data_IF_453452599836
#
_entry.id   IF_453452599836
#
_cell.length_a   1.000
_cell.length_b   1.000
_cell.length_c   1.000
_cell.angle_alpha   90.00
_cell.angle_beta   90.00
_cell.angle_gamma   90.00
#
_symmetry.space_group_name_H-M   'P 1'
#
loop_
_entity.id
_entity.type
_entity.pdbx_description
1 polymer ?
#
# COMPACT_ATOMS: atom_id res chain seq x y z
N UNK A 1 9.93 -12.79 20.73
CA UNK A 1 10.53 -12.76 19.42
C UNK A 1 9.37 -11.69 18.43
N UNK A 2 8.11 -12.41 18.49
CA UNK A 2 7.08 -12.01 17.48
C UNK A 2 6.58 -10.50 17.66
N UNK A 3 6.69 -10.13 18.58
CA UNK A 3 6.23 -8.51 18.63
C UNK A 3 7.71 -7.84 18.55
N UNK A 4 8.85 -8.28 18.14
CA UNK A 4 9.59 -7.79 17.92
C UNK A 4 10.24 -7.32 16.62
N UNK A 5 9.65 -9.19 15.76
CA UNK A 5 9.54 -8.71 14.23
C UNK A 5 8.49 -8.24 13.90
N UNK A 6 7.23 -7.88 14.74
CA UNK A 6 6.25 -6.85 14.18
C UNK A 6 6.44 -5.61 13.79
N UNK A 7 7.05 -5.20 15.41
CA UNK A 7 7.27 -3.49 15.35
C UNK A 7 8.78 -3.43 14.56
N UNK A 8 9.74 -4.33 14.47
CA UNK A 8 10.60 -4.27 13.19
C UNK A 8 10.04 -4.02 11.86
N UNK A 9 9.39 -5.01 11.63
CA UNK A 9 8.64 -5.03 10.03
C UNK A 9 7.88 -3.61 10.02
N UNK A 10 7.07 -3.32 11.11
CA UNK A 10 6.44 -1.74 10.79
C UNK A 10 6.94 -0.68 10.98
N UNK A 11 8.09 -0.47 11.59
CA UNK A 11 9.31 0.17 11.05
C UNK A 11 9.89 0.51 9.88
N UNK A 12 10.26 -0.23 9.27
CA UNK A 12 10.81 -0.83 8.06
C UNK A 12 9.63 -0.26 7.09
N UNK A 13 8.04 -0.48 7.01
CA UNK A 13 7.13 -0.42 6.50
C UNK A 13 7.18 1.13 5.89
N UNK A 14 7.19 1.62 7.21
CA UNK A 14 6.76 3.16 7.34
C UNK A 14 8.23 3.87 6.62
N UNK A 15 9.33 3.28 6.66
CA UNK A 15 10.81 4.17 6.12
C UNK A 15 10.27 3.98 4.60
N UNK A 16 10.14 2.27 4.13
CA UNK A 16 9.73 2.08 2.78
C UNK A 16 9.04 2.79 1.82
N UNK A 17 7.92 3.13 2.62
CA UNK A 17 6.79 3.63 2.26
C UNK A 17 6.94 5.12 1.75
N UNK A 18 7.75 5.85 2.68
CA UNK A 18 8.18 7.36 2.33
C UNK A 18 9.53 7.48 1.46
N UNK A 19 10.28 6.60 1.29
CA UNK A 19 11.17 6.17 0.36
C UNK A 19 10.58 6.06 -0.84
N UNK A 20 9.79 4.78 -0.88
CA UNK A 20 9.13 4.49 -2.45
C UNK A 20 8.14 6.05 -2.54
N UNK A 21 7.65 6.79 -2.19
CA UNK A 21 6.77 8.25 -2.63
C UNK A 21 7.54 9.34 -3.01
N UNK A 22 8.95 9.37 -2.59
CA UNK A 22 10.07 10.22 -2.77
C UNK A 22 10.47 10.08 -3.89
N UNK A 23 11.11 8.48 -3.97
CA UNK A 23 11.31 7.82 -5.34
C UNK A 23 10.67 8.24 -6.66
N UNK A 24 9.29 8.12 -6.02
CA UNK A 24 8.69 8.03 -7.47
C UNK A 24 8.07 9.96 -7.81
N UNK A 25 8.06 10.51 -6.65
CA UNK A 25 7.73 12.01 -7.31
C UNK A 25 9.40 12.17 -7.87
N UNK A 26 10.19 12.16 -7.46
CA UNK A 26 11.36 12.07 -8.10
C UNK A 26 11.68 11.55 -9.51
N UNK A 27 10.96 10.45 -9.88
CA UNK A 27 10.81 9.92 -10.96
C UNK A 27 10.26 10.59 -12.09
N UNK A 28 8.79 10.86 -11.31
CA UNK A 28 7.75 12.12 -12.23
C UNK A 28 8.21 13.40 -12.89
N UNK A 29 9.24 13.91 -11.82
CA UNK A 29 10.12 14.95 -12.56
C UNK A 29 11.08 15.13 -13.30
N UNK A 30 11.89 13.79 -13.15
CA UNK A 30 13.02 13.27 -14.51
C UNK A 30 11.97 12.81 -15.79
N UNK A 31 11.01 12.45 -15.21
CA UNK A 31 10.57 11.75 -16.70
C UNK A 31 9.35 12.83 -17.57
N UNK A 32 9.40 14.28 -16.98
CA UNK A 32 8.80 15.17 -16.94
C UNK A 32 6.92 15.13 -17.07
N UNK A 33 6.53 14.16 -16.48
CA UNK A 33 5.57 13.25 -16.06
C UNK A 33 4.77 14.03 -15.01
N UNK A 34 3.31 14.38 -14.72
CA UNK A 34 2.27 14.47 -13.77
C UNK A 34 2.62 13.96 -12.46
N UNK A 35 2.98 14.23 -10.94
CA UNK A 35 3.21 13.52 -10.49
C UNK A 35 1.66 12.28 -9.78
N UNK A 36 0.90 13.03 -10.18
CA UNK A 36 -0.66 12.32 -9.69
C UNK A 36 -0.66 10.99 -11.25
N UNK A 37 0.20 11.04 -11.81
CA UNK A 37 -0.05 9.79 -12.78
C UNK A 37 0.98 8.67 -11.92
N UNK A 38 2.08 9.61 -11.72
CA UNK A 38 3.25 8.11 -11.30
C UNK A 38 2.53 7.75 -9.51
N UNK A 39 2.14 8.33 -8.97
CA UNK A 39 1.56 8.53 -7.63
C UNK A 39 0.26 7.09 -7.93
N UNK A 40 -0.73 7.30 -8.54
CA UNK A 40 -1.69 6.93 -9.34
C UNK A 40 -1.39 5.09 -10.03
N UNK A 41 0.04 5.02 -9.85
CA UNK A 41 0.37 4.06 -10.64
C UNK A 41 1.61 3.21 -10.08
N UNK A 42 2.38 3.78 -10.28
CA UNK A 42 4.35 3.26 -9.25
C UNK A 42 3.63 3.65 -7.90
N UNK A 43 2.76 4.13 -7.01
CA UNK A 43 2.95 4.54 -5.84
C UNK A 43 1.66 3.08 -5.47
N UNK A 44 0.66 3.46 -5.68
CA UNK A 44 -0.26 2.81 -5.78
C UNK A 44 -0.44 1.74 -5.85
N UNK A 45 0.80 1.09 -6.37
CA UNK A 45 0.98 -0.53 -6.62
C UNK A 45 1.81 -0.82 -6.20
N UNK A 46 2.99 0.18 -5.74
CA UNK A 46 4.03 -0.14 -4.33
C UNK A 46 3.13 -0.62 -3.58
N UNK A 47 1.97 0.03 -3.10
CA UNK A 47 1.73 0.14 -1.51
C UNK A 47 0.31 -1.01 -1.69
N UNK A 48 -0.34 -1.66 -2.78
CA UNK A 48 -1.10 -2.31 -2.75
C UNK A 48 -0.33 -4.02 -3.22
N UNK A 49 1.08 -4.31 -3.52
CA UNK A 49 1.36 -5.02 -4.03
C UNK A 49 1.51 -6.41 -2.43
N UNK A 50 1.68 -6.13 -1.08
CA UNK A 50 1.74 -6.99 -0.56
C UNK A 50 0.07 -7.41 -0.07
N UNK A 51 -1.21 -7.23 -0.48
CA UNK A 51 -2.35 -7.09 -0.67
C UNK A 51 -2.72 -7.94 -1.75
N UNK A 52 -1.80 -8.06 -2.72
CA UNK A 52 -1.93 -8.77 -3.84
C UNK A 52 -0.92 -10.05 -4.35
N UNK A 53 -0.17 -9.77 -3.15
CA UNK A 53 0.92 -11.19 -2.53
C UNK A 53 -0.21 -12.37 -1.59
N UNK A 54 -0.54 -11.69 -0.76
CA UNK A 54 -2.38 -12.28 0.35
C UNK A 54 -3.17 -13.11 -0.45
N UNK A 55 -3.54 -12.17 -1.60
CA UNK A 55 -5.10 -12.47 -2.38
C UNK A 55 -4.40 -13.78 -3.73
N UNK A 56 -3.09 -13.45 -3.89
CA UNK A 56 -2.96 -14.90 -4.72
C UNK A 56 -2.60 -15.78 -3.91
N UNK A 57 -1.81 -15.79 -2.79
CA UNK A 57 -1.49 -16.94 -2.40
C UNK A 57 -2.53 -17.17 -1.68
N UNK A 58 -3.51 -16.73 -1.43
CA UNK A 58 -5.08 -17.23 -0.65
C UNK A 58 -5.37 -17.51 -1.91
N UNK A 59 -5.51 -17.00 -2.77
CA UNK A 59 -6.07 -18.15 -4.04
C UNK A 59 -5.80 -19.51 -4.52
N UNK A 60 -4.46 -19.62 -4.41
CA UNK A 60 -3.64 -20.60 -4.65
C UNK A 60 -3.78 -21.61 -3.59
N UNK A 61 -4.29 -21.38 -2.21
CA UNK A 61 -3.96 -22.05 -1.14
C UNK A 61 -5.85 -22.62 -1.01
N UNK A 62 -6.51 -22.06 -1.98
CA UNK A 62 -8.01 -23.27 -2.11
C UNK A 62 -9.26 -22.12 -1.20
N UNK A 63 -8.57 -20.60 -0.47
CA UNK A 63 -9.18 -20.32 0.28
C UNK A 63 -9.72 -18.89 -0.69
N UNK A 64 -10.59 -18.30 -1.17
CA UNK A 64 -10.90 -17.13 -1.87
C UNK A 64 -11.53 -16.23 -1.12
N UNK A 65 -12.38 -16.77 -0.13
CA UNK A 65 -12.69 -15.71 1.21
C UNK A 65 -11.94 -15.04 1.50
N UNK A 66 -10.70 -15.54 1.88
CA UNK A 66 -9.62 -14.68 2.31
C UNK A 66 -9.10 -13.64 1.17
N UNK A 67 -9.01 -14.41 0.29
CA UNK A 67 -8.76 -13.35 -1.10
C UNK A 67 -9.58 -11.97 -1.23
N UNK A 68 -10.64 -12.20 -1.10
CA UNK A 68 -11.73 -11.56 -1.31
C UNK A 68 -12.41 -10.45 -0.42
N UNK A 69 -12.04 -11.19 0.59
CA UNK A 69 -12.02 -10.20 2.29
C UNK A 69 -11.02 -9.26 2.23
N UNK A 70 -9.39 -9.35 1.49
CA UNK A 70 -8.38 -8.70 1.68
C UNK A 70 -8.52 -7.63 0.41
N UNK A 71 -8.90 -7.98 -0.38
CA UNK A 71 -9.28 -6.69 -1.76
C UNK A 71 -10.12 -5.67 -1.08
N UNK A 72 -11.50 -6.24 -0.90
CA UNK A 72 -12.42 -5.41 -0.25
C UNK A 72 -11.98 -4.97 1.01
N UNK A 73 -11.79 -5.30 1.99
CA UNK A 73 -11.35 -5.17 3.10
C UNK A 73 -10.39 -3.97 3.07
N UNK A 74 -9.06 -3.99 2.26
CA UNK A 74 -8.22 -2.84 1.97
C UNK A 74 -8.98 -1.77 1.54
N UNK A 75 -9.59 -1.98 0.59
CA UNK A 75 -9.77 -0.59 -0.22
C UNK A 75 -11.04 0.22 0.87
N UNK A 76 -11.86 -0.70 1.53
CA UNK A 76 -12.80 -0.33 2.52
C UNK A 76 -11.71 1.15 3.25
N UNK A 77 -10.92 0.40 4.25
CA UNK A 77 -9.82 0.80 5.24
C UNK A 77 -9.16 2.05 4.32
N UNK A 78 -8.86 2.25 3.09
CA UNK A 78 -7.99 3.37 2.23
C UNK A 78 -8.98 4.54 2.40
N UNK A 79 -10.08 4.13 2.10
CA UNK A 79 -11.27 5.26 1.90
C UNK A 79 -11.28 5.38 3.12
N UNK A 80 -12.01 4.94 4.26
CA UNK A 80 -12.66 5.31 5.70
C UNK A 80 -11.45 5.58 6.23
N UNK A 81 -10.18 5.50 6.45
CA UNK A 81 -9.15 5.42 7.76
C UNK A 81 -8.16 6.26 7.07
N UNK A 82 -7.28 5.58 5.27
CA UNK A 82 -5.97 6.44 5.20
C UNK A 82 -6.45 7.69 3.74
N UNK A 83 -8.15 7.93 3.77
CA UNK A 83 -8.10 9.09 3.34
C UNK A 83 -9.26 9.89 4.38
N UNK A 84 -10.55 8.95 5.03
CA UNK A 84 -11.09 9.74 5.73
C UNK A 84 -10.52 10.24 7.00
N UNK A 85 -9.42 9.76 7.80
CA UNK A 85 -8.48 10.75 8.38
C UNK A 85 -7.90 12.18 8.43
N UNK A 86 -7.22 12.01 7.58
CA UNK A 86 -6.39 12.92 6.85
C UNK A 86 -7.42 14.18 6.73
N UNK A 87 -8.70 14.02 5.80
CA UNK A 87 -9.80 14.75 5.74
C UNK A 87 -10.35 15.36 6.64
N UNK A 88 -10.67 14.91 7.43
CA UNK A 88 -11.01 15.13 9.13
C UNK A 88 -10.51 15.88 10.19
N UNK A 89 -9.01 16.00 9.78
CA UNK A 89 -7.67 16.49 10.15
C UNK A 89 -7.47 18.12 9.59
N UNK A 90 -7.78 18.42 8.04
CA UNK A 90 -6.98 19.17 7.06
C UNK A 90 -8.47 20.43 7.43
#
# INVERSE_FOLDING_TARGET
MVFVYAALGLVILLLAGDALVKGAVNLSLRLGVPALIVSLTIVAFGTSAPELLISVNAALDDAPGIALGNVIGSNTANVLLVLGIPALIA
#
